data_IF_545280205297
#
_entry.id   IF_545280205297
#
_cell.length_a   1.000
_cell.length_b   1.000
_cell.length_c   1.000
_cell.angle_alpha   90.00
_cell.angle_beta   90.00
_cell.angle_gamma   90.00
#
_symmetry.space_group_name_H-M   'P 1'
#
loop_
_entity.id
_entity.type
_entity.pdbx_description
1 polymer ?
#
# COMPACT_ATOMS: atom_id res chain seq x y z
N UNK A 1 43.42 -6.54 -8.42
CA UNK A 1 42.95 -7.56 -7.86
C UNK A 1 42.54 -6.99 -6.27
N UNK A 2 40.63 -6.89 -6.75
CA UNK A 2 39.97 -6.72 -5.57
C UNK A 2 39.00 -7.53 -5.25
N UNK A 3 38.90 -8.21 -3.84
CA UNK A 3 38.97 -9.28 -3.64
C UNK A 3 36.93 -8.96 -3.47
N UNK A 4 36.32 -9.41 -4.33
CA UNK A 4 34.66 -9.50 -4.02
C UNK A 4 34.55 -10.48 -2.77
N UNK A 5 34.68 -10.62 -1.52
CA UNK A 5 33.96 -11.33 -0.54
C UNK A 5 32.58 -11.45 -0.69
N UNK A 6 32.59 -12.57 -1.22
CA UNK A 6 31.03 -13.34 -1.19
C UNK A 6 30.66 -14.11 0.30
N UNK A 7 30.26 -12.80 1.04
CA UNK A 7 29.89 -13.44 2.55
C UNK A 7 28.97 -14.59 2.25
N UNK A 8 29.18 -15.22 1.70
CA UNK A 8 28.51 -16.60 1.98
C UNK A 8 27.97 -16.98 3.21
N UNK A 9 26.98 -16.92 3.65
CA UNK A 9 26.02 -17.29 4.72
C UNK A 9 25.65 -18.49 4.45
N UNK A 10 26.02 -19.33 5.74
CA UNK A 10 25.75 -20.67 5.70
C UNK A 10 24.26 -21.07 5.91
N UNK A 11 24.28 -21.73 4.71
CA UNK A 11 22.52 -22.29 4.16
C UNK A 11 21.85 -22.54 5.76
N UNK A 12 20.90 -22.11 6.19
CA UNK A 12 19.75 -22.13 7.67
C UNK A 12 19.20 -23.95 7.41
N UNK A 13 19.78 -24.56 7.89
CA UNK A 13 19.23 -26.00 7.83
C UNK A 13 17.75 -26.25 8.04
N UNK A 14 16.92 -27.03 6.84
CA UNK A 14 15.66 -26.91 7.17
C UNK A 14 14.62 -25.87 6.40
N UNK A 15 15.69 -24.72 5.98
CA UNK A 15 14.88 -23.62 5.06
C UNK A 15 14.79 -23.44 3.54
N UNK A 16 13.84 -23.98 3.33
CA UNK A 16 12.95 -23.93 2.12
C UNK A 16 12.61 -23.08 1.42
N UNK A 17 13.13 -21.89 0.26
CA UNK A 17 12.65 -20.94 -0.41
C UNK A 17 11.72 -21.27 -1.36
N UNK A 18 10.49 -22.04 -1.23
CA UNK A 18 9.15 -22.18 -2.43
C UNK A 18 9.08 -21.07 -2.99
N UNK A 19 9.45 -21.03 -4.65
CA UNK A 19 9.13 -20.88 -5.89
C UNK A 19 7.15 -20.68 -5.70
N UNK A 20 6.85 -19.26 -5.65
CA UNK A 20 5.15 -19.79 -5.41
C UNK A 20 4.49 -19.59 -6.77
N UNK A 21 3.49 -20.41 -7.49
CA UNK A 21 2.99 -19.96 -8.87
C UNK A 21 1.24 -19.46 -8.39
N UNK A 22 0.78 -18.59 -8.88
CA UNK A 22 -0.69 -18.13 -8.11
C UNK A 22 -1.62 -19.02 -8.53
N UNK A 23 -2.70 -19.63 -8.01
CA UNK A 23 -3.90 -20.24 -8.24
C UNK A 23 -4.32 -19.53 -9.10
N UNK A 24 -5.65 -20.18 -9.95
CA UNK A 24 -6.63 -19.51 -10.85
C UNK A 24 -8.63 -19.64 -10.02
N UNK A 25 -7.93 -20.74 -9.28
CA UNK A 25 -8.66 -20.78 -8.17
C UNK A 25 -8.48 -21.34 -6.89
N UNK A 26 -9.53 -21.15 -5.85
CA UNK A 26 -8.93 -21.45 -4.25
C UNK A 26 -9.60 -23.39 -4.30
N UNK A 27 -10.33 -24.01 -5.09
CA UNK A 27 -10.55 -24.82 -5.10
C UNK A 27 -9.26 -25.85 -5.00
N UNK A 28 -9.09 -27.06 -4.70
CA UNK A 28 -8.55 -27.99 -4.36
C UNK A 28 -8.02 -28.83 -5.64
N UNK A 29 -8.52 -28.40 -7.01
CA UNK A 29 -8.38 -29.16 -7.84
C UNK A 29 -7.42 -28.06 -8.67
N UNK A 30 -7.37 -26.82 -7.99
CA UNK A 30 -6.34 -26.39 -8.98
C UNK A 30 -4.38 -27.24 -7.94
N UNK A 31 -3.59 -26.78 -8.39
CA UNK A 31 -2.33 -27.94 -7.70
C UNK A 31 -1.95 -26.63 -6.72
N UNK A 32 -1.99 -25.55 -7.11
CA UNK A 32 -0.94 -24.30 -6.15
C UNK A 32 -1.81 -23.81 -4.96
N UNK A 33 -2.90 -23.97 -5.04
CA UNK A 33 -4.14 -23.41 -3.86
C UNK A 33 -3.70 -23.72 -2.58
N UNK A 34 -3.36 -24.95 -2.12
CA UNK A 34 -2.70 -25.40 -1.02
C UNK A 34 -1.60 -23.79 -0.19
N UNK A 35 -0.48 -23.98 -1.44
CA UNK A 35 0.74 -22.93 -1.19
C UNK A 35 0.42 -21.64 -1.15
N UNK A 36 -0.73 -21.27 -1.98
CA UNK A 36 -1.73 -20.07 -1.94
C UNK A 36 -2.02 -19.81 -0.21
N UNK A 37 -2.60 -20.70 0.19
CA UNK A 37 -3.76 -20.58 1.24
C UNK A 37 -2.68 -20.41 2.47
N UNK A 38 -1.43 -21.03 2.22
CA UNK A 38 -0.58 -21.27 4.06
C UNK A 38 0.02 -20.01 3.68
N UNK A 39 0.76 -19.33 1.98
CA UNK A 39 1.13 -17.88 2.22
C UNK A 39 0.29 -16.73 2.64
N UNK A 40 -1.15 -16.97 2.33
CA UNK A 40 -2.15 -16.16 3.23
C UNK A 40 -2.40 -16.33 4.34
N UNK A 41 -2.08 -17.19 4.83
CA UNK A 41 -2.34 -17.47 6.65
C UNK A 41 -0.94 -16.97 7.11
N UNK A 42 0.42 -17.35 6.74
CA UNK A 42 1.07 -16.92 7.32
C UNK A 42 1.42 -15.35 6.97
N UNK A 43 1.15 -14.85 6.18
CA UNK A 43 0.71 -13.21 5.90
C UNK A 43 0.35 -12.55 6.80
N UNK A 44 -1.38 -13.08 7.14
CA UNK A 44 -2.43 -12.68 8.31
C UNK A 44 -1.42 -12.39 9.52
N UNK A 45 -1.48 -13.69 9.68
CA UNK A 45 -0.53 -13.61 11.33
C UNK A 45 0.88 -12.29 11.31
N UNK A 46 1.59 -12.62 10.41
CA UNK A 46 2.75 -11.44 10.82
C UNK A 46 2.38 -10.02 10.75
N UNK A 47 1.38 -10.33 10.13
CA UNK A 47 0.66 -8.80 9.61
C UNK A 47 -0.31 -8.48 11.29
N UNK A 48 -0.92 -9.54 11.90
CA UNK A 48 -1.27 -9.35 12.84
C UNK A 48 -0.10 -9.28 14.23
N UNK A 49 0.45 -9.66 13.81
CA UNK A 49 1.76 -9.64 15.53
C UNK A 49 2.38 -8.47 15.20
N UNK A 50 2.73 -7.71 13.81
CA UNK A 50 3.15 -6.61 14.46
C UNK A 50 2.54 -5.58 14.33
N UNK A 51 1.21 -5.36 13.46
CA UNK A 51 0.07 -3.97 13.65
C UNK A 51 -0.81 -3.80 15.06
N UNK A 52 -0.54 -5.27 16.10
CA UNK A 52 -1.42 -5.80 17.13
C UNK A 52 -2.39 -5.99 16.98
N UNK A 53 -3.48 -6.00 15.77
CA UNK A 53 -4.70 -6.16 15.24
C UNK A 53 -5.14 -7.00 13.88
N UNK A 54 -6.41 -7.06 13.62
CA UNK A 54 -6.51 -7.60 12.11
C UNK A 54 -6.92 -7.26 11.19
N UNK A 55 -6.76 -5.50 11.06
CA UNK A 55 -7.18 -4.52 10.18
C UNK A 55 -6.46 -4.90 8.73
N UNK A 56 -5.42 -5.31 8.68
CA UNK A 56 -4.86 -6.27 7.30
C UNK A 56 -4.80 -7.37 7.24
N UNK A 57 -6.27 -8.07 7.93
CA UNK A 57 -5.93 -9.59 7.01
C UNK A 57 -7.16 -9.60 6.50
N UNK A 58 -6.86 -9.74 5.31
CA UNK A 58 -7.60 -10.84 4.40
C UNK A 58 -7.75 -12.04 4.11
N UNK A 59 -9.09 -12.55 3.72
CA UNK A 59 -9.60 -13.93 3.18
C UNK A 59 -8.82 -13.95 1.92
N UNK A 60 -8.02 -15.30 1.67
CA UNK A 60 -7.11 -15.64 0.83
C UNK A 60 -8.30 -15.23 -0.95
N UNK A 61 -9.12 -15.47 -0.92
CA UNK A 61 -10.59 -15.12 -1.31
C UNK A 61 -10.25 -13.77 -2.38
N UNK A 62 -10.34 -13.03 -1.51
CA UNK A 62 -10.20 -11.37 -1.59
C UNK A 62 -8.36 -10.68 -1.66
N UNK A 63 -7.73 -11.56 -1.54
CA UNK A 63 -6.21 -11.38 -2.20
C UNK A 63 -6.20 -11.57 -3.67
N UNK A 64 -6.36 -13.02 -3.81
CA UNK A 64 -6.32 -13.48 -5.48
C UNK A 64 -5.83 -12.60 -6.13
N UNK A 65 -7.36 -12.21 -6.71
CA UNK A 65 -7.16 -11.28 -7.67
C UNK A 65 -5.71 -10.18 -7.96
N UNK A 66 -5.16 -9.74 -6.64
CA UNK A 66 -4.38 -8.76 -6.12
C UNK A 66 -2.74 -9.48 -6.99
N UNK A 67 -2.78 -10.81 -6.69
CA UNK A 67 -1.67 -11.47 -7.55
C UNK A 67 -1.60 -12.32 -8.79
N UNK A 68 -2.88 -12.05 -9.02
CA UNK A 68 -3.22 -12.63 -11.01
C UNK A 68 -2.14 -11.65 -11.79
N UNK A 69 -1.41 -12.09 -12.78
CA UNK A 69 -0.32 -11.93 -13.67
C UNK A 69 -1.10 -10.58 -14.13
N UNK A 70 -0.15 -9.48 -14.31
CA UNK A 70 -0.46 -8.15 -15.00
C UNK A 70 0.30 -7.85 -16.41
N UNK A 71 -0.16 -7.26 -16.98
CA UNK A 71 1.00 -7.07 -18.12
C UNK A 71 2.20 -5.62 -18.17
N UNK A 72 2.07 -4.70 -17.02
CA UNK A 72 2.54 -3.34 -16.18
C UNK A 72 3.44 -4.38 -15.21
N UNK A 73 3.68 -5.37 -14.82
CA UNK A 73 4.59 -5.73 -13.41
C UNK A 73 5.01 -7.53 -13.92
N UNK A 74 6.39 -7.30 -13.61
CA UNK A 74 6.29 -8.99 -12.92
C UNK A 74 6.53 -9.00 -11.79
N UNK A 75 6.04 -10.01 -10.89
CA UNK A 75 6.00 -10.80 -9.77
C UNK A 75 6.84 -12.00 -10.08
N UNK A 76 7.60 -11.98 -8.64
CA UNK A 76 7.95 -13.22 -8.05
C UNK A 76 7.57 -13.59 -6.94
N UNK A 77 7.53 -14.64 -6.00
CA UNK A 77 6.98 -14.75 -4.50
C UNK A 77 7.50 -16.02 -4.21
N UNK A 78 8.23 -16.06 -3.08
CA UNK A 78 8.34 -17.13 -2.51
C UNK A 78 7.68 -17.63 -1.41
N UNK A 79 7.25 -18.78 -0.70
CA UNK A 79 6.69 -19.40 0.66
C UNK A 79 8.35 -19.62 1.32
N UNK A 80 8.02 -19.31 2.67
CA UNK A 80 9.66 -20.03 3.06
C UNK A 80 8.69 -20.82 4.20
N UNK A 81 9.44 -21.89 4.26
CA UNK A 81 9.20 -23.18 5.08
C UNK A 81 10.46 -23.37 5.56
N UNK A 82 10.43 -23.61 6.80
CA UNK A 82 11.37 -24.01 8.31
C UNK A 82 10.95 -25.69 8.54
N UNK A 83 11.43 -26.60 7.89
CA UNK A 83 11.43 -28.24 8.68
C UNK A 83 9.65 -28.80 7.73
N UNK A 84 9.41 -27.57 6.61
CA UNK A 84 7.87 -27.98 6.05
C UNK A 84 6.98 -27.18 6.71
N UNK A 85 7.23 -26.08 7.50
CA UNK A 85 6.30 -25.60 8.33
C UNK A 85 6.42 -24.22 7.67
N UNK A 86 5.31 -23.06 7.38
CA UNK A 86 5.48 -21.90 7.00
C UNK A 86 5.69 -21.09 7.39
N UNK A 87 7.17 -19.67 7.85
CA UNK A 87 7.49 -19.14 8.46
C UNK A 87 7.47 -17.87 7.96
N UNK A 88 6.83 -17.48 6.69
CA UNK A 88 7.20 -16.49 6.05
C UNK A 88 6.96 -16.48 4.85
N UNK A 89 6.99 -15.12 4.10
CA UNK A 89 7.43 -14.88 2.58
C UNK A 89 7.99 -14.04 2.40
N UNK A 90 8.40 -13.91 0.77
CA UNK A 90 8.90 -12.81 0.14
C UNK A 90 9.16 -12.89 -1.19
N UNK A 91 8.51 -11.44 -1.58
CA UNK A 91 8.14 -10.88 -2.56
C UNK A 91 9.13 -9.68 -3.42
N UNK A 92 9.21 -9.87 -4.93
CA UNK A 92 9.79 -9.04 -5.56
C UNK A 92 9.39 -8.65 -6.71
N UNK A 93 8.50 -7.37 -6.91
CA UNK A 93 7.67 -6.84 -8.07
C UNK A 93 8.56 -5.53 -8.75
N UNK A 94 8.48 -6.13 -9.85
CA UNK A 94 9.42 -5.36 -11.37
C UNK A 94 8.72 -4.38 -12.22
N UNK A 95 8.23 -3.54 -11.53
CA UNK A 95 7.46 -2.23 -12.80
C UNK A 95 7.89 -2.55 -14.28
N UNK A 96 7.54 -2.82 -14.88
CA UNK A 96 7.66 -2.83 -16.24
C UNK A 96 7.84 -1.06 -17.19
N UNK A 97 6.68 -0.27 -16.06
CA UNK A 97 6.43 1.14 -16.49
C UNK A 97 7.38 2.17 -15.81
N UNK A 98 7.56 3.12 -16.32
CA UNK A 98 8.35 4.36 -15.50
C UNK A 98 9.87 3.93 -14.80
N UNK A 99 9.65 3.53 -14.00
CA UNK A 99 10.89 2.80 -12.91
C UNK A 99 11.76 1.75 -13.21
N UNK A 100 12.37 1.41 -14.63
CA UNK A 100 12.95 0.54 -15.32
C UNK A 100 14.49 -0.04 -14.31
N UNK A 101 14.64 0.78 -13.14
CA UNK A 101 15.88 0.49 -12.61
C UNK A 101 15.11 -0.34 -11.10
N UNK A 102 14.22 -0.07 -10.88
CA UNK A 102 13.77 -0.08 -9.46
C UNK A 102 13.29 -1.80 -9.42
N UNK A 103 13.09 -2.79 -8.08
CA UNK A 103 12.41 -3.78 -7.75
C UNK A 103 12.06 -3.27 -6.62
N UNK A 104 10.47 -3.47 -6.29
CA UNK A 104 9.97 -3.35 -4.56
C UNK A 104 9.85 -4.73 -4.25
N UNK A 105 10.06 -4.72 -3.08
CA UNK A 105 10.22 -6.19 -2.14
C UNK A 105 9.59 -5.90 -1.18
N UNK A 106 9.54 -7.38 -0.51
CA UNK A 106 9.14 -7.29 0.67
C UNK A 106 9.56 -8.60 1.27
N UNK A 107 10.39 -8.81 2.75
CA UNK A 107 10.14 -9.61 3.56
C UNK A 107 9.58 -9.81 5.20
N UNK A 108 8.55 -11.06 4.30
CA UNK A 108 7.98 -10.98 5.92
C UNK A 108 8.32 -12.18 6.26
N UNK A 109 8.59 -12.21 7.99
CA UNK A 109 8.62 -13.17 8.68
C UNK A 109 8.60 -13.27 10.29
N UNK A 110 7.26 -14.72 10.81
CA UNK A 110 7.30 -14.80 11.74
C UNK A 110 7.97 -14.03 13.07
N UNK A 111 8.31 -13.31 14.15
CA UNK A 111 8.77 -13.33 14.81
C UNK A 111 9.59 -14.29 15.50
N UNK A 112 9.21 -15.12 15.75
CA UNK A 112 9.70 -16.64 16.07
C UNK A 112 10.66 -17.15 15.42
N UNK A 113 11.31 -16.89 14.08
CA UNK A 113 12.44 -17.35 13.41
C UNK A 113 13.23 -16.26 13.58
N UNK A 114 12.89 -14.96 13.77
CA UNK A 114 13.77 -13.74 13.79
C UNK A 114 15.26 -14.12 14.16
N UNK A 115 16.26 -13.45 13.87
CA UNK A 115 17.70 -13.51 14.34
C UNK A 115 18.26 -15.22 13.75
N UNK A 116 17.83 -16.03 12.85
CA UNK A 116 18.03 -17.37 12.29
C UNK A 116 18.69 -16.90 11.22
N UNK A 117 19.22 -15.81 10.48
CA UNK A 117 19.49 -15.95 9.59
C UNK A 117 18.73 -15.66 7.83
N UNK A 118 17.46 -16.95 8.32
CA UNK A 118 16.33 -16.08 7.30
C UNK A 118 16.21 -15.04 6.48
N UNK A 119 16.45 -14.12 7.00
CA UNK A 119 16.31 -13.15 6.40
C UNK A 119 17.24 -12.74 5.27
N UNK A 120 18.01 -12.84 5.91
CA UNK A 120 19.37 -12.84 5.22
C UNK A 120 19.64 -13.40 4.06
N UNK A 121 19.49 -15.09 4.10
CA UNK A 121 19.17 -15.40 2.71
C UNK A 121 18.00 -14.86 1.93
N UNK A 122 16.68 -14.62 2.48
CA UNK A 122 16.15 -14.37 1.23
C UNK A 122 16.53 -12.56 0.89
N UNK A 123 17.11 -11.99 1.86
CA UNK A 123 17.68 -10.77 0.88
C UNK A 123 18.42 -10.84 -0.38
N UNK A 124 18.95 -12.36 0.03
CA UNK A 124 20.42 -12.56 -1.12
C UNK A 124 19.46 -13.04 -2.45
N UNK A 125 17.87 -13.45 -2.13
CA UNK A 125 17.15 -14.16 -3.12
C UNK A 125 16.47 -12.87 -3.90
N UNK A 126 16.41 -11.88 -3.13
CA UNK A 126 15.87 -10.60 -3.63
C UNK A 126 16.81 -9.94 -4.57
N UNK A 127 18.17 -9.81 -4.09
CA UNK A 127 19.11 -9.24 -4.66
C UNK A 127 19.43 -9.74 -5.95
N UNK A 128 19.41 -11.13 -6.08
CA UNK A 128 19.54 -11.47 -7.01
C UNK A 128 18.42 -11.41 -8.22
N UNK A 129 17.30 -12.11 -7.86
CA UNK A 129 16.44 -11.70 -8.74
C UNK A 129 15.95 -10.69 -9.50
N UNK A 130 16.05 -9.36 -8.36
CA UNK A 130 16.55 -8.07 -8.93
C UNK A 130 17.74 -7.79 -10.24
N UNK A 131 19.02 -8.07 -9.77
CA UNK A 131 19.96 -7.84 -11.09
C UNK A 131 19.86 -8.85 -12.06
N UNK A 132 19.25 -10.58 -11.98
CA UNK A 132 18.82 -11.04 -13.19
C UNK A 132 17.54 -10.48 -14.01
N UNK A 133 17.07 -9.28 -13.71
CA UNK A 133 15.66 -8.48 -14.50
C UNK A 133 16.50 -6.97 -14.50
N UNK A 134 17.94 -6.94 -14.39
CA UNK A 134 18.15 -5.90 -15.04
C UNK A 134 17.99 -4.73 -13.76
N UNK A 135 17.52 -4.56 -12.76
CA UNK A 135 17.22 -3.60 -11.48
C UNK A 135 18.30 -3.83 -10.71
N UNK A 136 18.80 -2.63 -10.46
CA UNK A 136 19.97 -1.43 -9.61
C UNK A 136 19.26 -0.80 -8.35
N UNK A 137 18.11 -0.49 -8.21
CA UNK A 137 17.31 0.46 -6.71
C UNK A 137 16.39 -1.13 -6.40
N UNK A 138 17.06 -1.37 -4.89
CA UNK A 138 15.45 -1.95 -4.36
C UNK A 138 14.80 -0.96 -3.32
N UNK A 139 13.72 -1.03 -2.93
CA UNK A 139 13.02 -0.53 -2.40
C UNK A 139 11.81 -0.96 -1.71
N UNK A 140 11.53 -0.72 -0.22
CA UNK A 140 9.94 -1.96 0.44
C UNK A 140 10.28 -0.73 1.76
N UNK A 141 9.00 -0.79 1.92
CA UNK A 141 7.65 -0.42 3.12
C UNK A 141 8.15 -1.59 4.33
N UNK A 142 8.38 -0.38 5.13
CA UNK A 142 8.10 -1.72 6.65
C UNK A 142 7.48 -0.66 7.60
N UNK A 143 6.28 -1.34 8.45
CA UNK A 143 6.09 -0.95 9.53
C UNK A 143 6.77 -1.34 10.64
N UNK A 144 6.98 0.04 11.44
CA UNK A 144 7.83 0.08 12.35
C UNK A 144 6.26 0.48 13.96
N UNK A 145 6.31 -1.04 14.68
CA UNK A 145 5.71 -0.54 15.51
C UNK A 145 5.96 0.60 17.07
N UNK A 146 5.31 1.63 17.34
CA UNK A 146 6.24 2.71 18.27
C UNK A 146 6.66 1.53 19.21
N UNK A 147 7.91 2.00 19.74
CA UNK A 147 8.73 1.60 20.89
C UNK A 147 9.31 2.69 21.85
N UNK A 148 9.71 3.19 22.82
CA UNK A 148 10.57 3.67 23.20
C UNK A 148 12.01 3.31 22.90
N UNK A 149 12.82 4.62 22.91
CA UNK A 149 14.29 4.19 22.74
C UNK A 149 14.91 5.32 21.29
N UNK A 150 15.82 5.25 21.26
CA UNK A 150 16.85 6.17 19.92
C UNK A 150 16.08 5.82 18.52
N UNK A 151 16.10 7.17 17.95
CA UNK A 151 15.54 7.62 16.44
C UNK A 151 16.19 7.50 15.79
N UNK A 152 16.06 6.59 14.47
CA UNK A 152 16.36 7.12 12.96
C UNK A 152 15.74 8.35 12.60
N UNK A 153 15.78 9.37 12.23
CA UNK A 153 15.11 10.04 11.79
C UNK A 153 15.25 10.29 10.08
N UNK A 154 13.90 10.43 9.43
CA UNK A 154 14.28 10.52 8.03
C UNK A 154 14.83 11.78 7.40
N UNK A 155 15.10 11.68 6.17
CA UNK A 155 16.37 12.86 5.41
C UNK A 155 15.30 14.01 5.53
N UNK A 156 14.19 13.62 5.16
CA UNK A 156 13.02 14.86 5.04
C UNK A 156 12.64 15.75 5.95
N UNK A 157 13.45 14.93 7.64
CA UNK A 157 13.12 16.36 8.33
C UNK A 157 11.63 15.96 9.04
N UNK A 158 10.80 14.95 8.28
CA UNK A 158 9.49 14.55 8.98
C UNK A 158 9.28 12.91 9.37
N UNK A 159 9.21 12.70 10.66
CA UNK A 159 9.19 11.47 11.18
C UNK A 159 10.41 11.02 11.57
N UNK A 160 10.47 9.85 12.24
CA UNK A 160 11.28 8.78 12.05
C UNK A 160 10.68 7.12 12.86
N UNK A 161 11.84 6.20 12.65
CA UNK A 161 11.53 4.90 12.86
C UNK A 161 12.07 4.18 14.49
N UNK A 162 11.82 3.57 14.89
CA UNK A 162 13.03 3.27 15.90
C UNK A 162 14.47 2.64 15.66
N UNK A 163 15.59 3.40 16.12
CA UNK A 163 16.89 3.01 15.42
C UNK A 163 17.11 1.63 15.98
N UNK A 164 16.97 0.88 17.14
CA UNK A 164 16.81 -0.43 17.51
C UNK A 164 15.93 -1.56 17.41
N UNK A 165 15.01 -1.18 16.40
CA UNK A 165 13.96 -2.07 16.31
C UNK A 165 14.95 -3.06 15.30
N UNK A 166 14.14 -4.54 15.36
CA UNK A 166 14.96 -5.38 14.79
C UNK A 166 14.86 -5.58 13.02
N UNK A 167 14.00 -4.99 12.60
CA UNK A 167 13.92 -4.73 11.15
C UNK A 167 14.89 -4.01 10.98
N UNK A 168 14.59 -2.47 11.46
CA UNK A 168 15.46 -1.62 11.14
C UNK A 168 16.90 -1.89 11.41
N UNK A 169 17.44 -2.50 12.14
CA UNK A 169 19.09 -2.79 12.26
C UNK A 169 19.22 -4.11 11.52
N UNK A 170 18.51 -4.23 10.72
CA UNK A 170 18.53 -5.36 10.03
C UNK A 170 19.07 -4.91 8.47
N UNK A 171 17.68 -3.84 8.17
CA UNK A 171 17.99 -2.88 6.66
C UNK A 171 19.55 -2.48 6.72
N UNK A 172 19.51 -1.19 7.83
CA UNK A 172 20.68 -0.96 8.11
C UNK A 172 22.13 -1.29 7.98
N UNK A 173 22.00 -2.41 8.26
CA UNK A 173 22.97 -3.76 8.67
C UNK A 173 23.77 -3.98 7.00
N UNK A 174 22.41 -4.19 6.16
CA UNK A 174 22.62 -4.70 4.73
C UNK A 174 22.49 -3.42 3.83
N UNK A 175 22.71 -2.33 4.69
CA UNK A 175 23.07 -1.00 3.30
C UNK A 175 22.15 -0.35 2.83
N UNK A 176 20.91 -0.96 3.47
CA UNK A 176 19.48 0.42 2.92
C UNK A 176 19.34 1.65 3.84
N UNK A 177 19.05 2.95 3.51
CA UNK A 177 19.07 3.77 3.82
C UNK A 177 17.49 4.19 4.07
N UNK A 178 16.93 5.12 4.92
CA UNK A 178 15.02 5.46 5.33
C UNK A 178 15.44 6.60 4.61
N UNK A 179 14.57 6.89 3.58
CA UNK A 179 14.22 7.77 2.69
C UNK A 179 12.72 8.67 3.25
N UNK A 180 11.87 7.76 3.72
CA UNK A 180 10.74 7.96 3.52
C UNK A 180 10.23 7.91 5.18
N UNK A 181 8.88 8.37 5.59
CA UNK A 181 8.18 7.93 6.65
C UNK A 181 6.56 8.40 5.96
N UNK A 182 6.14 6.79 5.99
CA UNK A 182 4.67 6.98 5.74
C UNK A 182 3.61 7.50 7.44
N UNK A 183 2.02 7.77 7.75
CA UNK A 183 2.31 7.77 8.72
C UNK A 183 0.36 7.20 8.72
N UNK A 184 0.44 5.74 8.84
CA UNK A 184 -0.61 4.92 9.42
C UNK A 184 -1.95 5.55 10.08
N UNK A 185 -3.07 6.14 9.83
CA UNK A 185 -4.07 6.80 10.47
C UNK A 185 -5.10 6.13 10.21
N UNK A 186 -5.77 6.51 11.28
CA UNK A 186 -7.61 5.87 11.40
C UNK A 186 -8.25 6.84 12.01
N UNK A 187 -9.50 6.63 11.49
CA UNK A 187 -10.53 7.74 11.56
C UNK A 187 -11.91 6.83 12.38
N UNK A 188 -12.53 6.79 13.68
CA UNK A 188 -13.50 6.36 13.98
C UNK A 188 -14.73 6.28 13.11
N UNK A 189 -15.33 5.33 12.42
CA UNK A 189 -16.69 5.40 11.90
C UNK A 189 -18.17 5.72 12.72
N UNK A 190 -17.95 5.14 14.02
CA UNK A 190 -19.04 5.05 15.36
C UNK A 190 -19.17 6.51 15.52
N UNK A 191 -18.22 7.54 15.56
CA UNK A 191 -18.06 8.40 16.10
C UNK A 191 -18.95 9.46 15.43
N UNK A 192 -19.97 10.75 15.93
CA UNK A 192 -20.78 11.40 15.78
C UNK A 192 -20.43 12.59 14.49
N UNK A 193 -20.89 13.17 13.43
CA UNK A 193 -20.36 13.55 11.84
C UNK A 193 -20.65 14.84 12.34
N UNK A 194 -20.98 15.42 13.28
CA UNK A 194 -20.94 16.84 13.44
C UNK A 194 -19.67 17.90 12.74
N UNK A 195 -18.38 16.85 13.20
CA UNK A 195 -17.36 18.20 12.35
C UNK A 195 -16.95 17.45 11.15
N UNK A 196 -17.68 16.18 10.30
CA UNK A 196 -17.18 16.18 8.88
C UNK A 196 -18.25 16.70 7.84
N UNK A 197 -19.59 16.87 8.73
CA UNK A 197 -21.35 17.84 8.53
C UNK A 197 -20.42 19.10 7.74
N UNK A 198 -19.93 19.85 9.29
CA UNK A 198 -18.93 20.86 9.39
C UNK A 198 -18.48 21.84 8.28
N UNK A 199 -17.27 20.67 8.20
CA UNK A 199 -16.24 21.06 7.37
C UNK A 199 -16.64 20.80 5.86
N UNK A 200 -17.70 19.52 5.63
CA UNK A 200 -18.17 19.29 4.07
C UNK A 200 -19.07 20.90 3.57
N UNK A 201 -19.38 21.80 4.79
CA UNK A 201 -20.46 22.70 4.69
C UNK A 201 -19.27 24.04 4.05
N UNK A 202 -17.83 23.88 4.87
CA UNK A 202 -17.29 25.07 4.56
C UNK A 202 -16.43 24.71 3.39
N UNK A 203 -16.19 23.40 3.09
CA UNK A 203 -15.49 22.78 1.73
C UNK A 203 -16.22 23.22 0.33
N UNK A 204 -18.24 23.41 0.41
CA UNK A 204 -18.93 23.47 -0.21
C UNK A 204 -18.63 25.34 -0.72
N UNK A 205 -18.46 25.75 0.55
CA UNK A 205 -18.26 27.80 0.18
C UNK A 205 -17.06 27.92 -0.86
N UNK A 206 -16.24 27.26 -0.72
CA UNK A 206 -14.98 27.31 -1.29
C UNK A 206 -14.51 26.52 -2.42
N UNK A 207 -15.77 25.65 -3.33
CA UNK A 207 -15.74 24.65 -4.05
C UNK A 207 -16.86 24.92 -5.01
N UNK A 208 -17.33 26.25 -5.19
CA UNK A 208 -18.74 26.84 -5.79
C UNK A 208 -18.69 26.32 -7.41
N UNK A 209 -17.46 26.28 -8.07
CA UNK A 209 -16.99 26.40 -9.63
C UNK A 209 -17.06 24.74 -9.61
N UNK A 210 -17.30 23.91 -8.71
CA UNK A 210 -16.80 22.34 -8.46
C UNK A 210 -18.35 21.73 -8.08
N UNK A 211 -18.66 20.71 -8.77
CA UNK A 211 -19.89 19.33 -8.17
C UNK A 211 -18.96 17.92 -8.12
N UNK A 212 -19.86 17.68 -6.93
CA UNK A 212 -19.64 15.71 -6.77
C UNK A 212 -20.00 15.54 -7.80
N UNK A 213 -19.43 14.16 -7.84
CA UNK A 213 -19.93 13.12 -9.02
C UNK A 213 -19.29 11.62 -7.83
N UNK A 214 -20.45 10.83 -7.85
CA UNK A 214 -19.76 9.87 -7.47
C UNK A 214 -20.16 8.19 -8.12
N UNK A 215 -19.28 7.11 -7.83
CA UNK A 215 -20.08 5.96 -8.27
C UNK A 215 -18.89 4.66 -7.85
N UNK A 216 -19.67 3.48 -7.84
CA UNK A 216 -19.28 2.17 -7.61
C UNK A 216 -18.40 1.65 -8.39
N UNK A 217 -17.33 1.25 -8.38
CA UNK A 217 -16.97 0.04 -9.41
C UNK A 217 -17.80 -0.92 -10.03
N UNK A 218 -17.79 -1.35 -11.11
CA UNK A 218 -17.32 -0.77 -11.88
C UNK A 218 -17.57 0.76 -12.49
N UNK A 219 -16.50 1.45 -12.78
CA UNK A 219 -15.98 2.80 -13.28
C UNK A 219 -17.21 2.99 -14.43
N UNK A 220 -17.61 3.85 -14.06
CA UNK A 220 -19.20 4.55 -15.33
C UNK A 220 -18.46 4.86 -17.16
N UNK A 221 -18.64 4.67 -18.02
CA UNK A 221 -18.00 4.90 -19.32
C UNK A 221 -17.14 6.35 -19.28
N UNK A 222 -18.70 7.27 -18.75
CA UNK A 222 -18.26 8.90 -18.41
C UNK A 222 -17.10 9.36 -18.19
N UNK A 223 -16.98 7.96 -17.10
CA UNK A 223 -16.01 8.60 -15.80
C UNK A 223 -14.23 7.78 -16.11
N UNK A 224 -14.43 7.18 -16.78
CA UNK A 224 -12.77 5.79 -16.89
C UNK A 224 -11.66 7.10 -17.64
N UNK A 225 -12.14 8.08 -18.46
CA UNK A 225 -10.97 8.71 -18.96
C UNK A 225 -10.35 9.69 -18.25
N UNK A 226 -11.22 10.69 -16.99
CA UNK A 226 -11.24 11.78 -16.56
C UNK A 226 -10.44 11.16 -15.13
N UNK A 227 -10.30 9.89 -14.70
CA UNK A 227 -10.35 8.90 -13.20
C UNK A 227 -8.41 8.41 -13.47
N UNK A 228 -9.04 7.73 -14.83
CA UNK A 228 -7.76 7.08 -15.74
C UNK A 228 -6.46 8.63 -15.14
N UNK A 229 -6.68 9.53 -15.79
CA UNK A 229 -6.05 10.86 -15.98
C UNK A 229 -5.30 11.29 -14.85
N UNK A 230 -6.69 11.63 -13.67
CA UNK A 230 -6.71 11.51 -12.05
C UNK A 230 -5.45 10.23 -11.66
N UNK A 231 -5.58 9.17 -11.76
CA UNK A 231 -4.68 8.09 -11.60
C UNK A 231 -3.00 8.17 -12.02
N UNK A 232 -2.86 8.81 -13.30
CA UNK A 232 -1.79 8.89 -13.46
C UNK A 232 -0.99 9.87 -12.69
N UNK A 233 -1.72 10.87 -12.41
CA UNK A 233 -1.23 11.95 -11.66
C UNK A 233 -0.68 11.97 -10.37
N UNK A 234 -0.93 10.68 -9.85
CA UNK A 234 -0.62 9.95 -8.63
C UNK A 234 1.56 10.19 -8.47
N UNK A 235 1.83 9.66 -9.11
CA UNK A 235 3.14 9.64 -9.49
C UNK A 235 3.83 10.93 -9.56
N UNK A 236 3.60 12.17 -9.90
CA UNK A 236 3.95 13.33 -9.86
C UNK A 236 3.37 14.18 -9.06
N UNK A 237 2.31 14.26 -8.22
CA UNK A 237 1.59 15.38 -7.72
C UNK A 237 1.57 15.08 -6.24
N UNK A 238 2.32 13.45 -5.75
CA UNK A 238 2.07 13.10 -4.07
C UNK A 238 3.89 13.42 -3.88
N UNK A 239 4.00 13.58 -3.01
CA UNK A 239 5.23 13.80 -2.36
C UNK A 239 6.39 12.22 -2.46
N UNK A 240 7.44 12.34 -2.01
CA UNK A 240 7.85 10.87 -2.54
C UNK A 240 9.62 10.87 -2.15
N UNK A 241 9.80 11.76 -1.89
CA UNK A 241 11.21 12.15 -1.18
C UNK A 241 12.07 11.75 -1.91
N UNK A 242 13.68 11.12 -1.95
CA UNK A 242 13.99 10.64 -3.01
C UNK A 242 13.77 9.16 -3.58
N UNK A 243 12.60 8.43 -3.09
CA UNK A 243 12.29 7.35 -3.62
C UNK A 243 11.75 7.92 -5.27
N UNK A 244 11.97 6.70 -5.67
CA UNK A 244 11.96 6.46 -7.41
C UNK A 244 10.27 5.77 -7.29
N UNK A 245 9.93 6.87 -7.89
CA UNK A 245 7.89 6.33 -8.32
C UNK A 245 7.84 5.81 -9.67
N UNK A 246 7.91 4.97 -10.28
CA UNK A 246 7.58 4.32 -11.00
C UNK A 246 6.08 5.73 -12.20
N UNK A 247 6.29 6.20 -12.69
CA UNK A 247 5.20 6.48 -13.86
C UNK A 247 4.39 5.45 -14.70
N UNK A 248 3.33 5.66 -14.13
CA UNK A 248 2.00 4.53 -14.85
C UNK A 248 1.48 4.91 -15.49
N UNK A 249 1.37 4.76 -16.86
CA UNK A 249 0.27 4.39 -17.80
C UNK A 249 -1.06 4.13 -17.40
N UNK A 250 -2.32 5.16 -17.30
CA UNK A 250 -3.76 4.58 -16.88
C UNK A 250 -4.02 5.20 -17.47
N UNK A 251 -5.00 3.74 -18.50
CA UNK A 251 -5.96 4.14 -19.72
C UNK A 251 -7.40 2.73 -19.55
N UNK A 252 -8.42 3.11 -19.98
CA UNK A 252 -9.40 1.99 -19.58
C UNK A 252 -9.70 0.88 -19.55
N UNK A 253 -8.47 0.14 -20.14
CA UNK A 253 -8.31 -1.03 -19.44
C UNK A 253 -7.15 -1.22 -18.25
N UNK A 254 -6.73 -0.59 -18.06
CA UNK A 254 -5.97 -0.25 -16.56
C UNK A 254 -6.98 -0.39 -15.11
N UNK A 255 -8.07 1.09 -15.69
CA UNK A 255 -9.29 1.13 -15.19
C UNK A 255 -10.08 -0.17 -14.50
N UNK A 256 -10.54 -0.72 -15.53
CA UNK A 256 -11.19 -2.16 -15.33
C UNK A 256 -10.67 -3.04 -14.77
N UNK A 257 -9.30 -3.26 -14.81
CA UNK A 257 -8.26 -4.29 -14.25
C UNK A 257 -8.40 -3.47 -12.44
N UNK A 258 -8.21 -2.43 -12.64
CA UNK A 258 -8.22 -2.31 -11.04
C UNK A 258 -9.82 -2.18 -10.50
N UNK A 259 -10.53 -1.67 -11.08
CA UNK A 259 -11.90 -1.99 -10.45
C UNK A 259 -12.37 -3.48 -10.30
N UNK A 260 -11.88 -4.58 -11.29
CA UNK A 260 -11.87 -5.95 -11.15
C UNK A 260 -11.35 -6.27 -9.96
N UNK A 261 -10.60 -5.83 -9.69
CA UNK A 261 -9.53 -6.25 -8.57
C UNK A 261 -10.64 -6.73 -6.89
N UNK A 262 -11.39 -5.41 -6.41
CA UNK A 262 -12.25 -5.54 -5.91
C UNK A 262 -13.42 -6.34 -6.30
N UNK A 263 -14.52 -6.13 -7.22
CA UNK A 263 -15.38 -6.53 -7.50
C UNK A 263 -15.83 -7.80 -8.17
N UNK A 264 -14.80 -8.47 -8.81
CA UNK A 264 -14.41 -9.98 -8.64
C UNK A 264 -14.72 -10.89 -7.66
N UNK A 265 -14.59 -10.51 -6.22
CA UNK A 265 -14.35 -10.84 -4.99
C UNK A 265 -15.55 -10.42 -3.87
N UNK A 266 -16.18 -9.25 -4.44
CA UNK A 266 -17.12 -9.02 -3.97
C UNK A 266 -16.76 -7.99 -3.09
N UNK A 267 -15.59 -7.17 -3.21
CA UNK A 267 -15.27 -6.08 -2.35
C UNK A 267 -15.94 -4.52 -2.86
N UNK A 268 -16.29 -3.46 -1.99
CA UNK A 268 -16.67 -2.48 -2.53
C UNK A 268 -15.61 -1.47 -2.53
N UNK A 269 -15.28 -0.84 -3.60
CA UNK A 269 -14.79 0.59 -3.98
C UNK A 269 -15.65 1.69 -4.08
N UNK A 270 -15.98 2.61 -3.65
CA UNK A 270 -16.52 4.06 -4.24
C UNK A 270 -15.56 5.18 -4.12
N UNK A 271 -16.00 5.68 -5.27
CA UNK A 271 -15.22 6.97 -5.72
C UNK A 271 -16.29 8.17 -5.64
N UNK A 272 -15.56 8.76 -4.90
CA UNK A 272 -16.03 10.27 -5.27
C UNK A 272 -14.82 10.89 -5.68
N UNK A 273 -15.54 11.84 -6.78
CA UNK A 273 -14.87 12.91 -7.24
C UNK A 273 -15.54 14.42 -7.52
N UNK A 274 -14.30 15.48 -7.75
CA UNK A 274 -15.07 16.80 -8.04
C UNK A 274 -14.75 16.93 -9.48
N UNK A 275 -15.91 17.23 -9.91
CA UNK A 275 -16.08 18.01 -11.69
C UNK A 275 -16.00 19.00 -11.62
N UNK A 276 -14.55 19.87 -12.14
CA UNK A 276 -15.29 21.28 -12.44
C UNK A 276 -16.24 21.81 -13.45
N UNK A 277 -17.61 22.20 -12.99
CA UNK A 277 -18.69 22.53 -13.89
C UNK A 277 -18.59 23.12 -15.01
N UNK A 278 -17.58 24.42 -15.33
CA UNK A 278 -17.36 25.03 -16.52
C UNK A 278 -16.87 24.02 -17.57
N UNK A 279 -16.01 23.29 -17.38
CA UNK A 279 -15.06 22.79 -18.57
C UNK A 279 -15.88 20.80 -18.32
N UNK A 280 -16.37 20.36 -17.38
CA UNK A 280 -16.94 18.75 -17.02
C UNK A 280 -15.41 18.28 -16.80
N UNK A 281 -14.54 18.37 -16.50
CA UNK A 281 -13.44 17.72 -15.86
C UNK A 281 -13.64 17.57 -14.79
N UNK A 282 -13.29 16.40 -14.47
CA UNK A 282 -12.36 15.49 -12.77
C UNK A 282 -11.22 16.10 -12.52
N UNK A 283 -11.07 16.95 -11.61
CA UNK A 283 -10.52 17.46 -10.61
C UNK A 283 -9.52 17.06 -9.26
N UNK A 284 -10.34 16.28 -8.90
CA UNK A 284 -10.33 15.79 -7.42
C UNK A 284 -10.81 14.31 -7.01
N UNK A 285 -10.27 13.38 -6.82
CA UNK A 285 -11.14 12.18 -6.08
C UNK A 285 -10.53 11.22 -4.85
N UNK A 286 -11.13 10.45 -4.06
CA UNK A 286 -11.06 10.31 -2.89
C UNK A 286 -12.08 8.28 -3.31
N UNK A 287 -11.55 7.29 -2.31
CA UNK A 287 -11.47 6.07 -2.52
C UNK A 287 -11.52 5.56 -1.01
N UNK A 288 -12.55 4.80 -1.43
CA UNK A 288 -12.84 4.30 -0.12
C UNK A 288 -12.90 2.66 -0.35
N UNK A 289 -12.51 1.74 0.27
CA UNK A 289 -12.39 0.33 0.19
C UNK A 289 -13.20 -0.44 1.12
N UNK A 290 -14.00 -1.73 1.11
CA UNK A 290 -13.65 -2.15 2.54
C UNK A 290 -14.05 -3.86 1.51
N UNK A 291 -13.76 -4.53 2.26
CA UNK A 291 -13.66 -6.87 2.45
C UNK A 291 -15.28 -6.97 2.78
N UNK A 292 -15.18 -7.79 1.51
CA UNK A 292 -16.81 -8.57 1.87
C UNK A 292 -17.60 -8.98 3.59
N UNK A 293 -15.95 -8.79 4.53
CA UNK A 293 -17.01 -8.74 5.47
C UNK A 293 -16.61 -7.33 6.43
N UNK A 294 -18.37 -6.87 5.84
CA UNK A 294 -18.44 -5.18 6.31
C UNK A 294 -18.77 -4.71 8.11
N UNK A 295 -18.14 -5.72 8.85
CA UNK A 295 -17.91 -4.99 10.31
C UNK A 295 -16.23 -5.58 10.12
N UNK A 296 -15.63 -5.11 9.13
CA UNK A 296 -14.02 -4.97 9.55
C UNK A 296 -13.57 -3.38 9.06
N UNK A 297 -12.49 -2.98 9.13
CA UNK A 297 -11.81 -2.01 8.61
C UNK A 297 -12.20 -1.61 7.30
N UNK A 298 -12.45 -0.48 6.90
CA UNK A 298 -12.13 -0.10 5.81
C UNK A 298 -10.87 1.03 5.45
N UNK A 299 -10.81 0.75 3.63
CA UNK A 299 -9.44 1.71 3.61
C UNK A 299 -9.99 2.79 2.82
N UNK A 300 -8.99 3.32 3.31
CA UNK A 300 -8.91 5.38 2.16
C UNK A 300 -7.69 4.62 1.70
N UNK A 301 -7.85 4.58 0.69
CA UNK A 301 -6.53 4.27 -0.86
C UNK A 301 -6.39 5.53 -1.13
N UNK A 302 -6.15 5.87 -2.72
CA UNK A 302 -6.15 7.10 -3.13
C UNK A 302 -6.39 8.15 -2.84
N UNK A 303 -6.27 9.33 -2.90
CA UNK A 303 -6.52 10.49 -2.58
C UNK A 303 -6.39 11.59 -3.36
N UNK A 304 -6.44 12.52 -4.62
CA UNK A 304 -5.39 13.59 -5.01
C UNK A 304 -6.12 14.31 -5.34
N UNK A 305 -5.36 15.34 -5.79
CA UNK A 305 -6.10 17.33 -5.94
C UNK A 305 -5.19 17.41 -7.05
N UNK A 306 -5.95 17.48 -8.48
CA UNK A 306 -4.77 17.83 -9.80
C UNK A 306 -4.30 19.15 -9.35
N UNK A 307 -2.73 19.77 -9.31
CA UNK A 307 -2.32 20.92 -9.35
C UNK A 307 -2.90 22.33 -9.45
N UNK A 308 -3.23 22.02 -10.45
CA UNK A 308 -3.98 23.15 -11.25
C UNK A 308 -5.61 23.70 -10.81
N UNK A 309 -5.89 22.77 -10.06
CA UNK A 309 -7.14 22.99 -9.18
C UNK A 309 -7.06 22.95 -7.49
N UNK A 310 -6.02 23.58 -7.10
CA UNK A 310 -5.66 23.33 -5.77
C UNK A 310 -6.12 24.61 -5.01
N UNK A 311 -6.33 24.53 -4.04
CA UNK A 311 -6.58 25.77 -3.32
C UNK A 311 -8.33 26.13 -3.15
N UNK A 312 -9.20 25.16 -3.77
CA UNK A 312 -10.11 25.26 -3.61
C UNK A 312 -10.98 24.13 -2.74
N UNK A 313 -9.79 23.87 -1.67
CA UNK A 313 -10.66 22.37 -0.72
C UNK A 313 -10.96 21.57 -1.17
N UNK A 314 -10.94 21.23 -2.21
CA UNK A 314 -11.59 19.85 -3.20
C UNK A 314 -10.91 18.77 -2.24
N UNK A 315 -9.79 18.84 -2.16
CA UNK A 315 -9.59 16.95 -1.23
C UNK A 315 -10.00 17.31 0.06
N UNK A 316 -10.05 18.41 1.25
CA UNK A 316 -11.71 17.91 1.98
C UNK A 316 -13.15 17.43 1.29
N UNK A 317 -13.47 18.39 0.19
CA UNK A 317 -14.86 18.00 -0.36
C UNK A 317 -15.06 16.39 -0.55
N UNK A 318 -14.23 16.10 -1.09
CA UNK A 318 -14.32 14.49 -1.49
C UNK A 318 -14.17 13.59 -0.25
N UNK A 319 -13.08 13.96 0.18
CA UNK A 319 -13.06 13.39 1.56
C UNK A 319 -14.37 12.99 2.28
N UNK A 320 -15.04 14.21 2.83
CA UNK A 320 -16.12 14.48 3.56
C UNK A 320 -17.40 14.09 3.07
N UNK A 321 -17.35 14.28 1.81
CA UNK A 321 -18.87 13.72 0.98
C UNK A 321 -18.51 12.08 0.63
N UNK A 322 -17.12 11.71 0.83
CA UNK A 322 -17.33 9.86 0.98
C UNK A 322 -17.27 9.47 1.91
N UNK A 323 -16.60 9.88 3.06
CA UNK A 323 -16.95 9.41 4.43
C UNK A 323 -18.41 9.55 4.92
N UNK A 324 -19.16 10.53 5.09
CA UNK A 324 -20.52 10.72 5.14
C UNK A 324 -21.55 9.79 4.22
N UNK A 325 -21.48 9.75 2.89
CA UNK A 325 -22.18 8.37 2.58
C UNK A 325 -21.99 7.09 2.39
N UNK A 326 -20.32 6.75 2.95
CA UNK A 326 -19.81 5.39 3.28
C UNK A 326 -20.43 4.92 4.56
N UNK A 327 -20.72 6.03 5.20
CA UNK A 327 -21.63 5.38 6.81
C UNK A 327 -23.10 4.66 5.98
N UNK A 328 -23.50 5.02 5.38
CA UNK A 328 -24.53 4.39 4.42
C UNK A 328 -24.16 3.24 3.70
N UNK A 329 -23.06 3.35 3.32
CA UNK A 329 -22.39 2.07 2.52
C UNK A 329 -22.02 1.11 3.45
N UNK A 330 -21.29 1.23 4.50
CA UNK A 330 -20.66 0.32 5.35
C UNK A 330 -21.01 0.51 6.71
N UNK A 331 -22.34 0.65 7.17
CA UNK A 331 -22.54 1.07 8.32
C UNK A 331 -21.79 0.31 9.69
N UNK A 332 -21.52 -0.95 9.62
CA UNK A 332 -20.79 -2.00 10.39
C UNK A 332 -19.60 -1.85 10.50
N UNK A 333 -18.77 -1.44 9.86
CA UNK A 333 -17.49 -0.83 9.68
C UNK A 333 -16.85 0.15 10.58
N UNK A 334 -16.20 -0.19 11.70
CA UNK A 334 -15.92 0.71 12.88
C UNK A 334 -14.71 1.90 12.63
N UNK A 335 -14.00 1.58 11.16
CA UNK A 335 -12.51 2.55 11.58
C UNK A 335 -12.95 2.47 10.06
N UNK A 336 -11.88 3.72 9.17
CA UNK A 336 -11.20 3.61 7.96
C UNK A 336 -9.64 4.03 8.59
N UNK A 337 -8.91 3.35 7.57
CA UNK A 337 -7.53 3.56 7.84
C UNK A 337 -6.76 4.51 6.61
N UNK A 338 -5.85 4.84 6.49
CA UNK A 338 -5.35 5.60 5.41
C UNK A 338 -3.62 5.77 5.79
N UNK A 339 -2.97 5.82 4.62
CA UNK A 339 -1.28 6.07 4.59
C UNK A 339 -0.93 7.45 4.09
N UNK A 340 0.03 7.55 4.55
CA UNK A 340 0.32 9.30 3.70
C UNK A 340 1.76 9.14 4.32
N UNK A 341 2.67 9.77 3.33
CA UNK A 341 4.00 10.41 3.52
C UNK A 341 4.12 11.55 4.49
N UNK A 342 4.60 11.05 5.95
CA UNK A 342 4.96 12.25 7.00
C UNK A 342 5.02 13.73 6.43
N UNK A 343 5.56 13.99 5.59
CA UNK A 343 6.24 15.77 4.79
C UNK A 343 4.68 16.00 4.11
N UNK A 344 3.77 15.00 3.93
CA UNK A 344 2.64 15.71 3.26
C UNK A 344 1.81 16.08 3.50
N UNK A 345 1.98 17.37 4.26
CA UNK A 345 1.19 17.96 5.17
C UNK A 345 -0.04 18.62 4.90
N UNK A 346 -0.22 18.92 3.31
CA UNK A 346 -1.34 19.43 2.81
C UNK A 346 -2.44 18.38 3.15
N UNK A 347 -1.88 17.09 3.06
CA UNK A 347 -2.77 15.80 3.19
C UNK A 347 -3.32 15.63 4.91
N UNK A 348 -2.02 15.43 5.64
CA UNK A 348 -2.15 15.34 6.41
C UNK A 348 -3.51 16.55 7.51
N UNK A 349 -2.90 17.82 7.44
CA UNK A 349 -3.63 18.67 7.93
C UNK A 349 -5.30 18.32 7.63
N UNK A 350 -5.75 17.93 6.17
CA UNK A 350 -7.18 17.58 5.75
C UNK A 350 -7.27 16.13 6.73
N UNK A 351 -6.33 15.04 6.91
CA UNK A 351 -6.85 14.11 7.82
C UNK A 351 -7.17 14.76 9.49
N UNK A 352 -6.29 15.10 9.79
CA UNK A 352 -6.03 15.79 11.13
C UNK A 352 -7.60 16.66 11.67
N UNK A 353 -7.99 17.30 10.48
CA UNK A 353 -9.25 18.20 10.76
C UNK A 353 -10.25 17.29 10.80
N UNK A 354 -10.10 16.21 9.99
CA UNK A 354 -11.09 14.83 9.72
C UNK A 354 -11.34 14.35 11.33
N UNK A 355 -10.47 14.54 11.85
CA UNK A 355 -10.55 13.65 13.38
C UNK A 355 -9.36 11.91 12.98
N UNK A 356 -8.80 12.03 11.64
CA UNK A 356 -7.89 10.82 12.06
C UNK A 356 -6.65 11.12 12.59
N UNK A 357 -6.32 10.08 13.59
CA UNK A 357 -5.18 10.02 14.26
C UNK A 357 -4.21 9.00 14.04
N UNK A 358 -2.88 9.50 14.16
CA UNK A 358 -1.82 8.65 13.89
C UNK A 358 -1.56 7.06 14.49
N UNK A 359 -1.62 6.21 14.17
CA UNK A 359 -1.63 4.82 14.83
C UNK A 359 -0.44 4.06 14.62
N UNK A 360 0.67 3.67 13.85
CA UNK A 360 1.70 3.18 13.28
C UNK A 360 2.01 4.41 12.52
N UNK A 361 3.82 4.04 11.76
CA UNK A 361 4.33 4.45 11.11
C UNK A 361 5.12 3.27 10.20
N UNK A 362 5.19 3.58 8.63
CA UNK A 362 5.93 2.74 7.93
C UNK A 362 7.32 3.18 7.41
N UNK A 363 8.43 3.24 7.31
CA UNK A 363 9.72 3.40 6.68
C UNK A 363 9.43 3.02 5.63
N UNK A 364 10.17 3.83 4.51
CA UNK A 364 10.32 3.90 2.75
C UNK A 364 12.02 3.76 3.06
N UNK A 365 12.17 2.73 2.75
CA UNK A 365 14.12 2.39 2.76
C UNK A 365 14.19 1.71 1.23
N UNK A 366 15.40 2.12 0.67
CA UNK A 366 16.42 2.01 -0.37
C UNK A 366 17.73 1.54 -0.11
N UNK A 367 18.21 0.92 -1.15
CA UNK A 367 19.35 0.03 -1.68
C UNK A 367 19.95 0.23 -2.98
N UNK A 368 20.85 0.95 -3.70
CA UNK A 368 21.75 0.80 -4.58
C UNK A 368 22.05 -0.47 -4.83
N UNK A 369 21.76 -1.31 -5.96
CA UNK A 369 22.31 -2.66 -6.03
C UNK A 369 23.88 -1.98 -7.17
N UNK A 370 24.68 -2.17 -6.66
CA UNK A 370 26.04 -2.48 -7.73
C UNK A 370 26.37 -3.18 -8.44
#
# INVERSE_FOLDING_TARGET
MSSTARTDHPAVAGLELRPLTFPTSLDDADPHAADFLAMVDVRNEIHRLVSGHDDHCFPAAELLPHYAPQPWEIRRMWLLLLDGVPVGRVGVDLPLEGAQTLALFFIDLHPDVWGRGIGTTALALVERTAREHGRTMLQTYVEHPEVPGPRLPAPTGFGSVPSEAHNVRFLVGHGFVLEQIERNSVLDLTAPTDGVERLLAQARERSTDYRTVSWFAPTPPEHVAGYAWLKSRMATDVPAAELEVPEEIWDAERIAVHDARYTSVGRILHVVAAQHVATGELCAFNELVIGVDRTGASHQEDTLVLKEHRGHRLGMLVKCENLLRWREIAPRSPRVMTYNAEENRPMLDINEELGFVAVAYEGAWQKQLH
#
